data_IF_927513798295
#
_entry.id   IF_927513798295
#
_cell.length_a   1.000
_cell.length_b   1.000
_cell.length_c   1.000
_cell.angle_alpha   90.00
_cell.angle_beta   90.00
_cell.angle_gamma   90.00
#
_symmetry.space_group_name_H-M   'P 1'
#
loop_
_entity.id
_entity.type
_entity.pdbx_description
1 polymer ?
#
# COMPACT_ATOMS: atom_id res chain seq x y z
N UNK A 1 -16.55 32.42 -14.48
CA UNK A 1 -14.89 32.88 -15.41
C UNK A 1 -14.89 32.21 -16.90
N UNK A 2 -14.65 32.76 -17.85
CA UNK A 2 -15.54 32.38 -19.39
C UNK A 2 -14.16 30.80 -18.86
N UNK A 3 -14.56 30.19 -19.95
CA UNK A 3 -13.58 29.03 -20.24
C UNK A 3 -12.06 28.92 -20.50
N UNK A 4 -12.03 29.88 -21.21
CA UNK A 4 -10.40 29.99 -21.74
C UNK A 4 -9.55 30.90 -20.30
N UNK A 5 -9.76 30.99 -19.00
CA UNK A 5 -8.95 31.35 -18.42
C UNK A 5 -8.65 30.33 -16.84
N UNK A 6 -8.95 28.78 -17.68
CA UNK A 6 -8.57 27.96 -16.17
C UNK A 6 -7.31 27.40 -16.49
N UNK A 7 -6.56 27.25 -15.17
CA UNK A 7 -5.21 26.35 -15.05
C UNK A 7 -5.64 24.95 -15.85
N UNK A 8 -4.36 24.69 -16.77
CA UNK A 8 -4.67 23.09 -17.54
C UNK A 8 -5.03 21.97 -16.77
N UNK A 9 -4.40 22.12 -15.51
CA UNK A 9 -4.46 20.85 -13.94
C UNK A 9 -5.78 20.56 -13.68
N UNK A 10 -6.13 21.83 -13.31
CA UNK A 10 -8.09 22.29 -12.80
C UNK A 10 -8.57 21.84 -14.15
N UNK A 11 -8.70 21.65 -15.27
CA UNK A 11 -9.35 21.42 -16.28
C UNK A 11 -9.34 19.54 -16.00
N UNK A 12 -8.09 18.68 -16.18
CA UNK A 12 -7.99 17.81 -15.72
C UNK A 12 -9.05 17.25 -14.33
N UNK A 13 -8.30 17.76 -13.61
CA UNK A 13 -9.44 17.92 -12.12
C UNK A 13 -10.77 17.67 -11.95
N UNK A 14 -11.26 18.50 -13.21
CA UNK A 14 -12.88 18.54 -13.27
C UNK A 14 -13.29 17.83 -14.07
N UNK A 15 -12.58 17.16 -15.15
CA UNK A 15 -12.96 16.31 -16.37
C UNK A 15 -13.84 15.47 -16.25
N UNK A 16 -13.86 14.45 -14.83
CA UNK A 16 -14.47 13.64 -14.45
C UNK A 16 -13.38 12.23 -14.84
N UNK A 17 -12.71 12.27 -15.54
CA UNK A 17 -11.71 10.95 -15.86
C UNK A 17 -10.59 10.92 -15.20
N UNK A 18 -9.84 9.37 -15.17
CA UNK A 18 -8.63 9.28 -14.41
C UNK A 18 -7.84 9.39 -15.39
N UNK A 19 -6.54 10.01 -14.65
CA UNK A 19 -5.25 10.37 -14.94
C UNK A 19 -4.28 9.82 -14.61
N UNK A 20 -3.04 9.57 -15.67
CA UNK A 20 -1.80 8.97 -14.94
C UNK A 20 -1.03 10.23 -14.90
N UNK A 21 -0.48 9.81 -13.52
CA UNK A 21 1.24 10.54 -13.41
C UNK A 21 2.31 9.41 -13.38
N UNK A 22 3.62 10.19 -13.41
CA UNK A 22 4.48 9.82 -13.35
C UNK A 22 4.95 9.02 -12.66
N UNK A 23 6.36 8.19 -12.53
CA UNK A 23 6.71 6.82 -11.63
C UNK A 23 7.74 7.88 -10.83
N UNK A 24 8.84 6.89 -10.02
CA UNK A 24 9.95 7.37 -10.31
C UNK A 24 11.06 8.04 -10.65
N UNK A 25 11.46 9.61 -10.18
CA UNK A 25 12.85 10.18 -10.49
C UNK A 25 14.04 9.46 -10.12
N UNK A 26 14.08 9.50 -8.61
CA UNK A 26 15.42 9.02 -7.87
C UNK A 26 15.74 7.86 -8.39
N UNK A 27 14.58 6.68 -8.60
CA UNK A 27 15.22 5.26 -9.14
C UNK A 27 15.43 4.95 -9.97
N UNK A 28 15.19 5.75 -11.48
CA UNK A 28 15.68 5.93 -12.77
C UNK A 28 17.10 6.88 -12.62
N UNK A 29 17.06 7.95 -12.17
CA UNK A 29 18.41 8.46 -11.85
C UNK A 29 19.83 7.50 -11.46
N UNK A 30 19.30 7.04 -10.18
CA UNK A 30 20.17 5.71 -9.82
C UNK A 30 20.03 4.59 -11.03
N UNK A 31 19.48 4.12 -11.49
CA UNK A 31 19.78 3.09 -12.40
C UNK A 31 20.30 3.61 -13.55
N UNK A 32 20.14 5.17 -14.06
CA UNK A 32 21.56 5.48 -15.07
C UNK A 32 22.64 5.98 -14.53
N UNK A 33 23.11 5.61 -12.92
CA UNK A 33 24.10 5.83 -12.32
C UNK A 33 24.59 6.86 -11.34
N UNK A 34 23.76 7.50 -11.23
CA UNK A 34 23.69 8.58 -10.01
C UNK A 34 23.37 7.75 -8.49
N UNK A 35 24.38 8.05 -7.62
CA UNK A 35 24.47 7.40 -6.81
C UNK A 35 23.97 8.10 -5.84
N UNK A 36 23.61 7.44 -4.79
CA UNK A 36 22.32 8.18 -3.07
C UNK A 36 23.07 9.30 -2.51
N UNK A 37 24.75 9.89 -2.87
CA UNK A 37 25.53 10.07 -2.05
C UNK A 37 25.57 12.21 -2.21
N UNK A 38 24.87 11.70 -3.59
CA UNK A 38 24.73 13.03 -4.11
C UNK A 38 23.41 13.96 -4.06
N UNK A 39 23.51 15.74 -4.42
CA UNK A 39 21.97 15.86 -4.13
C UNK A 39 21.19 15.53 -6.12
N UNK A 40 20.27 14.73 -5.53
CA UNK A 40 19.62 14.42 -6.76
C UNK A 40 18.66 15.57 -7.39
N UNK A 41 18.16 16.74 -6.55
CA UNK A 41 17.80 18.28 -7.11
C UNK A 41 18.59 18.66 -7.49
N UNK A 42 20.00 18.93 -7.22
CA UNK A 42 20.92 19.66 -7.93
C UNK A 42 21.42 19.17 -9.52
N UNK A 43 20.74 17.84 -9.76
CA UNK A 43 21.04 17.47 -10.98
C UNK A 43 20.39 18.60 -12.53
N UNK A 44 19.45 19.01 -11.95
CA UNK A 44 18.86 19.68 -12.82
C UNK A 44 19.84 20.84 -13.39
N UNK A 45 20.86 21.43 -12.83
CA UNK A 45 22.13 22.07 -13.11
C UNK A 45 23.16 20.99 -13.47
N UNK A 46 23.71 20.49 -12.79
CA UNK A 46 25.07 19.45 -13.14
C UNK A 46 24.66 18.28 -14.40
N UNK A 47 23.86 17.72 -14.45
CA UNK A 47 23.11 17.37 -15.36
C UNK A 47 21.69 16.79 -15.78
N UNK A 48 21.48 18.13 -16.23
CA UNK A 48 20.01 18.22 -17.16
C UNK A 48 19.70 17.50 -17.91
N UNK A 49 20.66 17.13 -19.05
CA UNK A 49 19.92 16.32 -20.65
C UNK A 49 19.79 14.92 -19.24
N UNK A 50 20.39 14.73 -18.23
CA UNK A 50 19.88 13.04 -17.58
C UNK A 50 18.77 13.20 -17.16
N UNK A 51 18.07 14.33 -16.54
CA UNK A 51 16.85 14.59 -15.72
C UNK A 51 15.80 14.98 -16.84
N UNK A 52 15.85 15.90 -17.79
CA UNK A 52 15.15 16.14 -18.71
C UNK A 52 14.56 14.71 -19.70
N UNK A 53 15.71 13.80 -19.70
CA UNK A 53 15.74 12.40 -20.14
C UNK A 53 14.83 11.45 -19.16
N UNK A 54 14.58 11.63 -17.99
CA UNK A 54 13.55 10.93 -16.79
C UNK A 54 12.23 11.23 -17.34
N UNK A 55 12.02 12.65 -17.83
CA UNK A 55 10.97 13.18 -18.12
C UNK A 55 10.29 12.94 -19.35
N UNK A 56 10.98 12.87 -20.22
CA UNK A 56 10.80 12.15 -21.73
C UNK A 56 10.70 10.69 -21.67
N UNK A 57 10.87 9.48 -20.76
CA UNK A 57 10.63 8.29 -20.98
C UNK A 57 9.39 8.39 -20.23
N UNK A 58 8.37 8.91 -19.01
CA UNK A 58 7.54 8.73 -18.56
C UNK A 58 6.55 9.43 -19.32
N UNK A 59 7.17 10.60 -19.96
CA UNK A 59 5.32 10.70 -20.99
C UNK A 59 5.47 10.27 -21.92
N UNK A 60 7.08 9.71 -22.61
CA UNK A 60 6.67 8.44 -23.55
C UNK A 60 6.00 6.65 -23.40
N UNK A 61 5.70 6.94 -22.00
CA UNK A 61 5.19 6.17 -21.04
C UNK A 61 3.84 5.70 -20.86
N UNK A 62 3.34 7.77 -21.26
CA UNK A 62 1.91 7.58 -21.05
C UNK A 62 1.20 8.46 -20.12
N UNK A 63 2.46 8.97 -19.44
CA UNK A 63 2.50 9.81 -18.22
C UNK A 63 1.35 11.29 -18.86
N UNK A 64 0.21 11.77 -17.84
CA UNK A 64 -0.13 12.80 -18.22
C UNK A 64 0.29 14.07 -17.55
N UNK A 65 0.87 13.80 -16.26
CA UNK A 65 1.23 14.54 -15.54
C UNK A 65 2.81 14.16 -14.76
N UNK A 66 3.55 15.07 -15.21
CA UNK A 66 4.72 14.72 -14.46
C UNK A 66 5.29 15.48 -13.29
N UNK A 67 6.07 15.08 -12.26
CA UNK A 67 6.64 15.70 -11.66
C UNK A 67 7.76 16.25 -11.44
N UNK A 68 8.52 17.45 -10.98
CA UNK A 68 9.71 18.17 -11.24
C UNK A 68 10.48 17.70 -10.08
N UNK A 69 11.65 17.52 -10.62
CA UNK A 69 12.77 16.60 -9.71
C UNK A 69 13.12 17.87 -8.53
N UNK A 70 12.25 18.01 -7.83
CA UNK A 70 12.23 19.01 -6.61
C UNK A 70 11.69 18.77 -5.39
N UNK A 71 11.46 16.97 -5.15
CA UNK A 71 11.33 16.81 -3.64
C UNK A 71 11.78 16.85 -2.54
N UNK A 72 13.14 16.58 -2.72
CA UNK A 72 14.18 17.32 -1.60
C UNK A 72 15.03 18.78 -1.60
N UNK A 73 14.34 19.84 -2.64
CA UNK A 73 14.57 21.29 -3.54
C UNK A 73 14.30 22.25 -2.04
N UNK A 74 14.68 21.94 -0.68
CA UNK A 74 14.28 23.02 0.08
C UNK A 74 15.39 23.19 0.84
N UNK A 75 15.39 24.39 1.56
CA UNK A 75 16.79 25.03 1.99
C UNK A 75 17.28 23.28 3.25
N UNK A 76 16.66 23.39 4.17
CA UNK A 76 17.11 22.02 5.57
C UNK A 76 18.17 21.12 4.28
N UNK A 77 17.31 20.44 3.49
CA UNK A 77 17.98 19.72 2.69
C UNK A 77 18.88 19.70 2.04
N UNK A 78 19.09 21.08 1.40
CA UNK A 78 19.90 21.43 0.15
C UNK A 78 20.88 22.52 1.13
N UNK A 79 21.22 22.48 2.40
CA UNK A 79 22.21 22.68 3.74
C UNK A 79 22.91 21.78 3.47
N UNK A 80 22.65 20.42 3.91
CA UNK A 80 23.40 19.28 3.47
C UNK A 80 24.48 19.09 2.45
N UNK A 81 24.20 19.50 1.59
CA UNK A 81 25.02 19.84 0.29
C UNK A 81 25.73 21.16 0.10
N UNK A 82 25.47 22.54 1.05
CA UNK A 82 25.77 23.47 0.82
C UNK A 82 24.97 24.57 -0.52
N UNK A 83 23.77 23.61 -1.04
CA UNK A 83 23.50 24.39 -1.66
C UNK A 83 21.84 25.22 -0.97
N UNK A 84 21.81 25.62 -0.21
CA UNK A 84 20.44 26.21 0.50
C UNK A 84 20.45 27.52 -0.45
N UNK A 85 21.45 28.16 -0.40
CA UNK A 85 21.31 29.56 -1.05
C UNK A 85 20.92 29.32 -2.67
N UNK A 86 21.09 28.61 -3.11
CA UNK A 86 20.31 28.38 -4.73
C UNK A 86 18.66 27.41 -4.67
N UNK A 87 18.20 27.65 -3.55
CA UNK A 87 17.14 26.91 -3.59
C UNK A 87 15.53 27.51 -4.42
N UNK A 88 16.02 28.83 -4.42
CA UNK A 88 14.88 29.23 -5.61
C UNK A 88 15.40 28.85 -7.24
N UNK A 89 16.89 29.20 -7.47
CA UNK A 89 17.35 28.56 -8.79
C UNK A 89 17.51 27.28 -9.44
N UNK A 90 17.27 26.30 -8.32
CA UNK A 90 17.50 24.94 -8.16
C UNK A 90 15.66 24.56 -8.65
N UNK A 91 14.68 25.10 -8.13
CA UNK A 91 13.12 25.19 -8.06
C UNK A 91 13.19 25.47 -9.46
N UNK A 92 13.23 26.77 -10.10
CA UNK A 92 13.05 27.15 -11.10
C UNK A 92 13.34 26.62 -12.46
N UNK A 93 14.62 26.28 -11.98
CA UNK A 93 15.37 25.16 -13.47
C UNK A 93 14.30 24.03 -13.28
N UNK A 94 14.41 23.45 -12.48
CA UNK A 94 14.16 21.84 -12.20
C UNK A 94 12.34 21.99 -13.52
N UNK A 95 11.63 22.91 -12.46
CA UNK A 95 10.29 22.84 -13.34
C UNK A 95 10.56 23.80 -15.05
N UNK A 96 11.30 24.52 -15.45
CA UNK A 96 11.87 24.67 -16.54
C UNK A 96 12.19 24.04 -17.58
N UNK A 97 13.29 23.02 -16.86
CA UNK A 97 13.52 21.41 -17.44
C UNK A 97 12.51 20.69 -17.68
N UNK A 98 11.57 20.76 -16.83
CA UNK A 98 10.43 19.52 -16.63
C UNK A 98 9.64 19.91 -17.71
N UNK A 99 9.24 20.78 -17.96
CA UNK A 99 8.34 21.96 -19.08
C UNK A 99 8.91 21.61 -20.18
N UNK A 100 9.92 22.02 -20.44
CA UNK A 100 10.95 21.72 -22.03
C UNK A 100 10.84 20.57 -22.21
N UNK A 101 11.21 19.24 -21.57
CA UNK A 101 11.43 18.04 -21.66
C UNK A 101 9.94 17.33 -22.19
N UNK A 102 9.07 17.84 -21.59
CA UNK A 102 7.47 17.38 -21.86
C UNK A 102 7.00 17.82 -23.24
N UNK A 103 7.55 18.87 -23.43
CA UNK A 103 7.00 19.35 -24.90
C UNK A 103 5.66 19.57 -25.21
N UNK A 104 4.87 20.10 -23.71
CA UNK A 104 3.35 20.27 -24.35
C UNK A 104 2.28 19.23 -24.39
N UNK A 105 3.14 17.77 -24.06
CA UNK A 105 2.41 16.66 -24.36
C UNK A 105 2.42 15.78 -22.73
N UNK A 106 2.52 16.53 -21.74
CA UNK A 106 1.69 16.69 -20.46
C UNK A 106 1.76 17.83 -19.42
N UNK A 107 1.41 18.02 -18.66
CA UNK A 107 1.46 18.57 -17.08
C UNK A 107 2.74 18.48 -16.32
N UNK A 108 3.20 19.40 -16.07
CA UNK A 108 4.06 19.96 -14.90
C UNK A 108 3.88 20.02 -13.39
N UNK A 109 3.78 19.03 -12.59
CA UNK A 109 3.26 19.68 -10.90
C UNK A 109 4.90 19.72 -10.33
N UNK A 110 4.83 21.07 -9.48
CA UNK A 110 5.96 21.48 -8.83
C UNK A 110 6.08 20.54 -7.52
N UNK A 111 6.94 19.19 -7.42
CA UNK A 111 6.75 18.36 -6.24
C UNK A 111 7.39 18.86 -5.33
N UNK A 112 6.71 18.81 -4.28
CA UNK A 112 7.07 19.10 -2.62
C UNK A 112 7.31 18.16 -1.66
N UNK A 113 8.32 18.00 -1.39
CA UNK A 113 8.88 16.82 -0.15
C UNK A 113 8.67 17.41 1.19
N UNK A 114 8.71 16.41 2.06
CA UNK A 114 8.87 17.11 3.52
C UNK A 114 9.87 17.78 3.84
N UNK A 115 10.49 18.38 4.88
CA UNK A 115 11.69 19.23 5.61
C UNK A 115 12.80 18.14 5.66
N UNK A 116 12.21 17.28 6.60
CA UNK A 116 12.58 16.37 7.19
C UNK A 116 12.98 16.42 8.40
N UNK A 117 12.87 17.82 9.32
CA UNK A 117 12.55 18.32 10.64
C UNK A 117 11.33 18.44 11.22
N UNK A 118 11.13 17.99 13.02
CA UNK A 118 10.38 18.28 13.46
C UNK A 118 10.31 19.53 13.55
N UNK A 119 9.02 19.68 13.38
CA UNK A 119 7.92 21.34 13.70
C UNK A 119 7.12 21.57 15.13
N UNK A 120 6.83 22.28 15.35
CA UNK A 120 5.70 22.39 16.59
C UNK A 120 4.50 21.59 16.54
N UNK A 121 3.73 20.68 17.54
CA UNK A 121 4.48 20.68 19.03
C UNK A 121 6.06 19.83 19.30
N UNK A 122 6.46 18.80 18.12
CA UNK A 122 7.30 18.12 18.20
C UNK A 122 8.19 18.09 18.31
N UNK A 123 9.00 19.41 17.64
CA UNK A 123 10.11 19.68 17.28
C UNK A 123 10.73 21.45 17.56
N UNK A 124 11.49 21.94 17.77
CA UNK A 124 12.21 23.51 17.76
C UNK A 124 11.44 24.48 16.79
N UNK A 125 11.26 23.53 16.17
CA UNK A 125 10.61 24.66 14.29
C UNK A 125 9.61 25.20 14.67
N UNK A 126 9.43 26.41 14.43
CA UNK A 126 7.61 26.99 14.64
C UNK A 126 7.35 26.52 13.21
N UNK A 127 5.89 26.43 13.26
CA UNK A 127 4.97 26.63 12.14
C UNK A 127 5.42 27.78 10.97
N UNK A 128 5.78 28.69 11.53
CA UNK A 128 6.15 30.07 10.90
C UNK A 128 7.44 29.98 10.08
N UNK A 129 8.51 29.12 10.82
CA UNK A 129 9.88 29.01 9.91
C UNK A 129 9.64 27.81 9.34
N UNK A 130 8.65 26.88 9.40
CA UNK A 130 8.51 25.92 8.31
C UNK A 130 8.03 26.41 7.69
N UNK A 131 6.80 27.03 7.15
CA UNK A 131 6.57 27.56 6.40
C UNK A 131 7.37 28.75 5.60
N UNK A 132 7.79 29.42 5.78
CA UNK A 132 9.00 30.58 5.13
C UNK A 132 9.88 29.50 4.09
N UNK A 133 10.31 28.37 4.99
CA UNK A 133 11.29 27.30 4.32
C UNK A 133 10.44 26.56 3.15
N UNK A 134 9.40 26.11 3.03
CA UNK A 134 8.77 26.15 2.15
C UNK A 134 8.19 27.05 0.80
N UNK A 135 7.78 28.46 1.39
CA UNK A 135 7.87 29.95 0.61
C UNK A 135 8.93 29.34 -0.77
N UNK A 136 10.43 29.51 0.14
CA UNK A 136 11.39 29.58 -0.96
C UNK A 136 11.70 28.93 -1.93
N UNK A 137 10.96 27.63 -1.44
CA UNK A 137 10.75 26.36 -2.77
C UNK A 137 9.94 26.81 -3.46
N UNK A 138 8.79 26.72 -3.19
CA UNK A 138 7.23 27.13 -3.92
C UNK A 138 7.69 28.67 -5.16
N UNK A 139 8.31 29.59 -4.09
CA UNK A 139 8.70 31.03 -5.09
C UNK A 139 9.69 30.50 -6.41
N UNK A 140 10.83 29.70 -6.26
CA UNK A 140 11.36 28.61 -7.43
C UNK A 140 10.36 28.23 -8.64
N UNK A 141 9.45 27.69 -7.85
CA UNK A 141 8.67 26.61 -8.66
C UNK A 141 7.89 27.01 -9.27
N UNK A 142 7.00 28.51 -8.92
CA UNK A 142 5.99 29.45 -9.68
C UNK A 142 6.89 30.06 -10.89
N UNK A 143 8.13 30.86 -10.53
CA UNK A 143 8.78 31.22 -11.19
C UNK A 143 8.84 30.93 -12.88
N UNK A 144 9.05 29.08 -12.49
CA UNK A 144 9.48 28.29 -13.40
C UNK A 144 8.20 27.53 -13.99
N UNK A 145 7.02 28.20 -13.94
CA UNK A 145 5.54 28.04 -14.08
C UNK A 145 5.21 27.27 -14.12
N UNK A 146 5.23 25.82 -12.77
CA UNK A 146 4.22 24.53 -12.72
C UNK A 146 2.28 24.89 -13.51
N UNK A 147 2.42 23.68 -13.63
CA UNK A 147 0.47 23.84 -13.53
C UNK A 147 0.25 23.84 -12.84
N UNK A 148 0.37 23.43 -11.28
CA UNK A 148 0.04 23.01 -10.34
C UNK A 148 1.31 22.48 -9.37
N UNK A 149 1.00 21.91 -7.97
CA UNK A 149 1.68 21.39 -7.16
C UNK A 149 1.12 19.98 -6.48
N UNK A 150 2.55 19.23 -5.95
CA UNK A 150 2.01 17.99 -5.86
C UNK A 150 3.00 18.42 -3.71
N UNK A 151 2.35 17.98 -2.57
CA UNK A 151 2.80 18.44 -1.83
C UNK A 151 3.00 16.53 -1.55
N UNK A 152 4.05 15.87 -1.62
CA UNK A 152 3.98 14.46 -1.47
C UNK A 152 4.65 13.87 -0.52
N UNK A 153 4.33 12.32 -0.04
CA UNK A 153 5.89 11.70 1.24
C UNK A 153 5.13 12.62 2.77
N UNK A 154 4.09 13.33 2.93
CA UNK A 154 3.92 13.86 4.62
C UNK A 154 3.82 13.06 5.32
N UNK A 155 4.05 13.21 6.54
CA UNK A 155 3.68 12.15 7.34
C UNK A 155 3.29 13.00 9.02
N UNK A 156 3.34 14.52 9.26
CA UNK A 156 2.79 15.02 9.85
C UNK A 156 2.18 16.35 9.52
N UNK A 157 0.65 16.15 9.60
CA UNK A 157 -0.19 16.78 9.22
C UNK A 157 -0.08 17.94 9.25
N UNK A 158 0.48 18.53 10.77
CA UNK A 158 0.88 20.45 10.39
C UNK A 158 1.83 20.75 9.85
N UNK A 159 2.98 19.98 9.67
CA UNK A 159 4.20 19.92 8.03
C UNK A 159 3.51 20.39 7.21
N UNK A 160 2.61 19.44 6.62
CA UNK A 160 1.84 19.00 5.81
C UNK A 160 0.92 20.48 5.24
N UNK A 161 -0.17 21.30 6.23
CA UNK A 161 -0.51 22.56 6.24
C UNK A 161 0.26 23.61 5.99
N UNK A 162 1.69 23.50 6.69
CA UNK A 162 2.69 24.79 6.55
C UNK A 162 3.39 24.62 4.91
N UNK A 163 3.19 23.59 3.99
CA UNK A 163 3.69 23.52 2.61
C UNK A 163 2.21 23.55 2.17
N UNK A 164 1.06 23.51 2.04
CA UNK A 164 0.02 23.73 1.78
C UNK A 164 -0.37 25.52 1.80
N UNK A 165 -0.18 26.17 2.89
CA UNK A 165 -0.18 27.54 3.15
C UNK A 165 1.03 28.10 2.28
N UNK A 166 2.66 27.79 2.06
CA UNK A 166 3.26 28.69 1.76
C UNK A 166 2.62 28.33 0.31
N UNK A 167 2.33 27.12 -0.45
CA UNK A 167 1.94 27.19 -2.06
C UNK A 167 0.96 28.43 -2.34
N UNK A 168 -0.36 28.75 -1.32
CA UNK A 168 -1.56 29.26 -0.92
C UNK A 168 -0.60 30.68 -0.92
N UNK A 169 0.39 31.00 -0.62
CA UNK A 169 0.79 32.18 -0.47
C UNK A 169 1.21 32.70 -1.29
N UNK A 170 1.57 32.27 -2.54
CA UNK A 170 2.58 32.47 -3.93
C UNK A 170 1.70 32.20 -5.11
N UNK A 171 0.63 31.12 -5.38
CA UNK A 171 -0.05 30.71 -5.97
C UNK A 171 -1.94 30.45 -5.89
N UNK A 172 -2.51 30.16 -6.97
CA UNK A 172 -3.88 29.52 -6.90
C UNK A 172 -3.79 28.55 -7.58
N UNK A 173 -3.18 28.05 -8.20
CA UNK A 173 -2.70 26.97 -8.89
C UNK A 173 -3.22 25.46 -7.86
N UNK A 174 -3.80 24.30 -9.08
CA UNK A 174 -4.25 23.21 -8.09
C UNK A 174 -3.07 22.68 -7.46
N UNK A 175 -3.23 21.65 -5.67
CA UNK A 175 -2.66 21.61 -5.05
C UNK A 175 -2.98 20.20 -4.48
N UNK A 176 -2.65 19.28 -4.98
CA UNK A 176 -2.13 17.47 -4.66
C UNK A 176 -1.76 17.61 -2.82
N UNK A 177 -2.09 17.21 -2.43
CA UNK A 177 -1.95 16.96 -0.54
C UNK A 177 -2.05 15.11 -0.53
N UNK A 178 -0.36 14.82 -0.55
CA UNK A 178 -0.39 13.23 -0.53
C UNK A 178 0.34 13.21 0.94
N UNK A 179 -0.22 12.29 1.54
CA UNK A 179 0.55 11.28 2.84
C UNK A 179 1.24 10.50 2.60
N UNK A 180 1.81 9.53 3.54
CA UNK A 180 2.56 8.80 3.71
C UNK A 180 1.92 7.99 4.90
N UNK A 181 1.78 6.18 4.58
CA UNK A 181 1.23 5.42 5.78
C UNK A 181 2.29 4.29 5.49
N UNK A 182 2.27 3.58 7.28
CA UNK A 182 3.15 2.52 7.31
C UNK A 182 2.34 1.10 7.47
N UNK A 183 2.89 -0.07 7.23
CA UNK A 183 1.93 -1.33 7.23
C UNK A 183 0.73 -1.30 8.30
N UNK A 184 0.93 -0.43 9.13
CA UNK A 184 -0.45 -0.17 9.95
C UNK A 184 -1.66 0.02 9.55
N UNK A 185 -1.19 1.03 8.28
CA UNK A 185 -2.21 1.96 7.54
C UNK A 185 -2.28 3.31 7.99
N UNK A 186 -1.12 3.75 8.77
CA UNK A 186 -1.11 5.39 9.29
C UNK A 186 -0.17 5.87 9.19
N UNK A 187 -0.02 6.77 9.14
CA UNK A 187 1.45 7.93 9.47
C UNK A 187 2.10 7.69 10.43
N UNK A 188 3.71 7.75 10.07
CA UNK A 188 4.35 7.98 11.13
C UNK A 188 4.20 8.35 12.27
N UNK A 189 2.90 9.35 12.99
CA UNK A 189 2.67 10.31 13.86
C UNK A 189 1.11 9.57 14.13
N UNK A 190 0.55 8.49 13.62
CA UNK A 190 -0.22 7.78 13.85
C UNK A 190 -1.58 7.99 13.36
N UNK A 191 -1.61 8.75 12.56
CA UNK A 191 -2.75 9.59 12.08
C UNK A 191 -3.45 8.92 10.73
N UNK A 192 -4.52 8.24 11.18
CA UNK A 192 -5.24 7.63 10.02
C UNK A 192 -6.06 8.50 8.22
N UNK A 193 -5.66 7.96 7.59
CA UNK A 193 -5.81 8.77 6.12
C UNK A 193 -6.93 9.39 6.15
N UNK A 194 -8.15 9.25 6.69
CA UNK A 194 -9.63 9.57 6.46
C UNK A 194 -9.32 11.05 7.42
N UNK A 195 -8.65 10.61 8.59
CA UNK A 195 -8.24 12.35 9.52
C UNK A 195 -7.32 13.34 8.37
N UNK A 196 -6.75 13.06 7.91
CA UNK A 196 -6.02 13.92 6.49
C UNK A 196 -6.96 14.27 5.57
N UNK A 197 -7.64 13.36 4.91
CA UNK A 197 -8.16 13.31 4.17
C UNK A 197 -9.26 14.38 4.74
N UNK A 198 -10.09 14.44 5.65
CA UNK A 198 -10.68 15.85 6.10
C UNK A 198 -10.13 16.56 6.59
N UNK A 199 -8.96 16.79 7.02
CA UNK A 199 -8.31 18.00 6.90
C UNK A 199 -7.51 18.54 6.03
N UNK A 200 -6.94 18.54 5.01
CA UNK A 200 -6.76 18.58 3.15
C UNK A 200 -7.86 19.06 3.01
N UNK A 201 -9.27 18.70 2.88
CA UNK A 201 -10.21 18.73 2.51
C UNK A 201 -10.81 20.31 2.86
N UNK A 202 -10.59 20.70 4.14
CA UNK A 202 -11.07 21.63 4.71
C UNK A 202 -10.18 23.16 4.78
N UNK A 203 -8.83 22.81 4.36
CA UNK A 203 -7.77 23.97 3.97
C UNK A 203 -7.93 24.05 2.35
N UNK A 204 -8.84 23.21 1.08
CA UNK A 204 -8.90 23.32 0.22
C UNK A 204 -8.41 22.89 -0.87
N UNK A 205 -7.42 21.49 -0.60
CA UNK A 205 -6.71 20.87 -1.29
C UNK A 205 -7.46 20.08 -2.61
N UNK A 206 -7.24 20.32 -3.60
CA UNK A 206 -7.49 20.46 -4.63
C UNK A 206 -8.15 18.79 -5.03
N UNK A 207 -6.79 17.88 -4.99
CA UNK A 207 -6.63 16.61 -4.72
C UNK A 207 -6.22 16.07 -3.39
N UNK A 208 -6.54 14.75 -3.03
CA UNK A 208 -5.90 14.11 -1.89
C UNK A 208 -5.31 12.89 -1.93
N UNK A 209 -4.49 12.00 -1.42
CA UNK A 209 -4.19 11.02 -1.89
C UNK A 209 -3.26 10.56 -0.93
N UNK A 210 -2.18 9.08 -1.08
CA UNK A 210 -1.40 8.42 -0.62
C UNK A 210 -0.34 8.63 -1.84
N UNK A 211 1.23 8.30 -1.19
CA UNK A 211 1.87 7.80 -2.17
C UNK A 211 3.13 6.92 -1.02
N UNK A 212 4.06 6.33 -1.54
CA UNK A 212 5.40 5.84 -1.20
C UNK A 212 5.06 4.45 0.27
N UNK A 213 5.65 4.63 1.03
CA UNK A 213 6.11 3.45 2.07
C UNK A 213 6.22 2.53 1.45
N UNK A 214 4.92 1.93 1.44
CA UNK A 214 4.13 0.54 1.54
C UNK A 214 3.79 0.24 -0.55
N UNK A 215 3.84 -0.76 -0.20
CA UNK A 215 2.97 -1.90 -1.41
C UNK A 215 1.84 -1.43 -1.71
N UNK A 216 1.55 -1.51 -3.21
CA UNK A 216 0.17 -1.48 -3.35
C UNK A 216 -1.31 -1.41 -2.55
N UNK A 217 -1.01 -2.83 -2.10
CA UNK A 217 -2.08 -3.57 -1.23
C UNK A 217 -2.37 -2.44 0.16
N UNK A 218 -2.00 -1.92 0.89
CA UNK A 218 -1.97 -1.45 1.82
C UNK A 218 -2.54 0.22 1.17
N UNK A 219 -2.13 0.85 0.26
CA UNK A 219 -2.11 2.15 -0.06
C UNK A 219 -3.39 2.03 -0.83
N UNK A 220 -4.16 1.00 -1.63
CA UNK A 220 -5.32 0.53 -1.90
C UNK A 220 -6.21 0.59 -0.14
N UNK A 221 -6.12 0.29 0.50
CA UNK A 221 -6.91 0.34 2.00
C UNK A 221 -7.14 1.48 2.01
N UNK A 222 -5.83 2.40 2.13
CA UNK A 222 -6.19 3.54 2.42
C UNK A 222 -7.16 4.06 1.33
N UNK A 223 -6.74 4.27 0.27
CA UNK A 223 -7.46 4.81 -0.47
C UNK A 223 -8.85 4.94 -0.54
N UNK A 224 -9.52 3.17 -0.17
CA UNK A 224 -10.43 3.23 0.23
C UNK A 224 -11.08 3.95 1.33
N UNK A 225 -10.96 3.97 2.77
CA UNK A 225 -10.57 4.90 4.01
C UNK A 225 -10.55 5.86 3.24
N UNK A 226 -10.39 6.75 3.20
CA UNK A 226 -10.07 8.05 2.40
C UNK A 226 -11.42 8.22 1.22
N UNK A 227 -11.99 7.49 0.79
CA UNK A 227 -13.03 7.71 -0.44
C UNK A 227 -14.49 7.87 0.23
N UNK A 228 -14.71 7.55 1.58
CA UNK A 228 -15.18 7.51 2.45
C UNK A 228 -15.87 9.04 3.50
N UNK A 229 -14.86 9.96 3.41
CA UNK A 229 -14.36 10.82 4.19
C UNK A 229 -14.37 11.92 3.41
N UNK A 230 -14.48 12.32 1.90
CA UNK A 230 -14.12 13.10 0.77
C UNK A 230 -14.54 12.88 -0.28
N UNK A 231 -15.52 14.33 -1.00
CA UNK A 231 -15.83 14.01 -2.12
C UNK A 231 -14.44 14.43 -3.35
N UNK A 232 -13.55 14.93 -2.91
CA UNK A 232 -12.47 15.54 -3.56
C UNK A 232 -11.80 14.27 -4.23
N UNK A 233 -10.94 14.19 -5.64
CA UNK A 233 -10.29 13.87 -6.22
C UNK A 233 -9.62 12.50 -5.46
N UNK A 234 -9.17 11.68 -5.64
CA UNK A 234 -8.42 10.96 -5.05
C UNK A 234 -6.97 10.38 -5.84
N UNK A 235 -6.03 10.73 -5.28
CA UNK A 235 -4.49 10.48 -6.13
C UNK A 235 -3.93 8.94 -5.32
N UNK A 236 -3.23 7.96 -6.10
CA UNK A 236 -2.72 6.83 -5.23
C UNK A 236 -1.36 6.62 -6.39
N UNK A 237 0.12 6.98 -5.90
CA UNK A 237 1.56 6.42 -6.43
C UNK A 237 2.00 5.73 -5.33
N UNK A 238 1.84 4.06 -5.51
CA UNK A 238 2.65 3.37 -4.29
C UNK A 238 3.55 3.22 -4.95
N UNK A 239 4.58 2.18 -4.12
CA UNK A 239 5.93 2.03 -4.39
C UNK A 239 5.88 0.82 -5.26
N UNK A 240 6.78 0.31 -5.97
CA UNK A 240 7.05 -1.16 -6.64
C UNK A 240 7.44 -2.36 -5.79
N UNK A 241 6.34 -2.66 -4.65
CA UNK A 241 6.71 -3.48 -3.55
C UNK A 241 7.78 -2.60 -2.13
N UNK A 242 8.02 -3.25 -1.13
CA UNK A 242 8.91 -2.52 -0.18
C UNK A 242 10.29 -3.22 -0.86
N UNK A 243 10.81 -1.98 -0.10
CA UNK A 243 12.30 -2.72 -1.04
C UNK A 243 12.96 -3.94 0.02
N UNK A 244 13.70 -4.55 -0.89
CA UNK A 244 14.21 -5.87 -0.55
C UNK A 244 15.65 -5.80 -0.66
N UNK A 245 16.54 -6.44 0.50
CA UNK A 245 18.18 -6.65 0.22
C UNK A 245 18.10 -8.19 -0.74
N UNK A 246 18.26 -7.70 -1.78
CA UNK A 246 19.01 -9.02 -2.49
C UNK A 246 20.10 -9.40 -2.92
N UNK A 247 20.80 -9.65 -2.62
CA UNK A 247 22.79 -9.65 -2.49
C UNK A 247 23.42 -8.67 -2.20
N UNK A 248 23.11 -7.52 -1.52
CA UNK A 248 23.52 -6.61 -0.92
C UNK A 248 23.16 -5.31 -1.96
N UNK A 249 22.17 -5.61 -2.40
CA UNK A 249 21.37 -4.24 -3.53
C UNK A 249 19.43 -4.64 -2.70
N UNK A 250 19.22 -3.30 -2.39
CA UNK A 250 17.93 -2.60 -2.28
C UNK A 250 17.03 -2.82 -3.55
N UNK A 251 16.07 -3.80 -3.63
CA UNK A 251 15.45 -4.02 -4.88
C UNK A 251 13.89 -3.59 -4.75
N UNK A 252 13.34 -3.27 -5.46
CA UNK A 252 12.17 -3.40 -5.19
C UNK A 252 11.36 -4.56 -6.58
N UNK A 253 10.41 -5.63 -6.05
CA UNK A 253 10.22 -6.82 -6.67
C UNK A 253 8.76 -6.28 -7.14
N UNK A 254 8.07 -5.66 -7.38
CA UNK A 254 6.73 -5.67 -7.65
C UNK A 254 6.89 -5.37 -9.57
N UNK A 255 5.94 -6.41 -10.51
CA UNK A 255 6.17 -6.22 -11.54
C UNK A 255 5.26 -4.85 -12.05
N UNK A 256 5.63 -4.67 -13.60
CA UNK A 256 4.81 -3.63 -13.92
C UNK A 256 2.99 -4.37 -13.88
N UNK A 257 2.91 -5.46 -14.39
CA UNK A 257 2.01 -6.21 -14.57
C UNK A 257 0.47 -5.92 -13.22
N UNK A 258 1.82 -6.25 -11.82
CA UNK A 258 0.88 -6.27 -10.51
C UNK A 258 0.78 -4.57 -10.39
N UNK A 259 1.55 -4.00 -10.44
CA UNK A 259 1.00 -2.40 -10.74
C UNK A 259 0.20 -1.92 -11.04
N UNK A 260 -0.31 -2.54 -12.37
CA UNK A 260 -1.19 -1.71 -13.20
C UNK A 260 -2.78 -2.56 -12.79
N UNK A 261 -2.46 -3.86 -12.26
CA UNK A 261 -3.52 -4.39 -11.63
C UNK A 261 -4.30 -3.68 -10.30
N UNK A 262 -3.36 -3.35 -9.52
CA UNK A 262 -3.75 -2.58 -8.11
C UNK A 262 -3.89 -1.14 -8.98
N UNK A 263 -3.39 -0.45 -9.82
CA UNK A 263 -4.06 0.52 -10.29
C UNK A 263 -5.37 0.71 -10.44
N UNK A 264 -6.02 -0.61 -10.99
CA UNK A 264 -7.18 -0.46 -11.65
C UNK A 264 -8.46 -0.82 -10.35
N UNK A 265 -7.84 -1.29 -9.32
CA UNK A 265 -8.50 -1.96 -8.11
C UNK A 265 -8.81 -0.41 -7.30
N UNK A 266 -7.26 0.63 -7.09
CA UNK A 266 -8.06 1.70 -6.89
C UNK A 266 -8.62 3.08 -7.70
N UNK A 267 -8.72 2.69 -8.85
CA UNK A 267 -9.65 3.21 -9.50
C UNK A 267 -11.01 2.79 -9.61
N UNK A 268 -11.02 1.66 -9.20
CA UNK A 268 -12.37 1.35 -8.75
C UNK A 268 -13.00 1.80 -7.02
N UNK A 269 -11.49 1.67 -6.36
CA UNK A 269 -11.85 2.16 -4.88
C UNK A 269 -12.48 3.99 -5.18
N UNK A 270 -12.20 4.47 -6.41
CA UNK A 270 -12.27 5.67 -6.15
C UNK A 270 -11.10 6.71 -6.77
N UNK A 271 -9.84 6.15 -6.72
CA UNK A 271 -8.64 7.03 -7.34
C UNK A 271 -9.09 7.68 -8.19
N UNK A 272 -9.09 9.10 -8.96
CA UNK A 272 -8.84 9.53 -10.16
C UNK A 272 -6.97 9.79 -11.02
N UNK A 273 -6.27 9.98 -9.73
CA UNK A 273 -5.23 9.90 -10.36
C UNK A 273 -4.16 8.90 -9.59
N UNK A 274 -3.96 8.70 -10.94
CA UNK A 274 -2.71 7.28 -10.50
C UNK A 274 -1.68 6.84 -11.13
N UNK A 275 -0.56 6.80 -10.34
CA UNK A 275 0.79 6.46 -10.66
C UNK A 275 1.45 5.80 -9.84
N UNK A 276 3.06 6.12 -10.00
CA UNK A 276 4.19 5.16 -9.11
C UNK A 276 4.79 6.46 -8.11
N UNK A 277 5.47 5.77 -7.11
CA UNK A 277 6.35 5.92 -6.48
C UNK A 277 7.68 5.25 -6.51
N UNK A 278 8.84 5.00 -5.42
CA UNK A 278 9.83 4.21 -5.61
C UNK A 278 9.93 3.07 -6.17
N UNK A 279 11.05 2.81 -7.13
CA UNK A 279 10.90 1.26 -7.49
C UNK A 279 10.24 1.40 -8.92
N UNK A 280 8.63 2.35 -9.05
CA UNK A 280 8.24 2.41 -10.36
C UNK A 280 9.27 2.83 -11.36
N UNK A 281 9.13 2.52 -12.70
CA UNK A 281 9.76 2.96 -14.33
C UNK A 281 8.94 2.97 -15.33
N UNK A 282 9.74 3.21 -15.97
CA UNK A 282 8.46 3.82 -17.03
C UNK A 282 7.46 2.21 -17.67
N UNK A 283 8.45 1.31 -17.41
CA UNK A 283 7.40 0.39 -17.82
C UNK A 283 5.73 0.02 -17.19
N UNK A 284 6.67 0.56 -16.17
CA UNK A 284 4.98 0.45 -14.95
C UNK A 284 4.13 1.94 -15.52
N UNK A 285 4.73 2.27 -15.54
CA UNK A 285 3.79 3.74 -16.15
C UNK A 285 2.84 3.19 -17.11
N UNK A 286 3.69 2.66 -18.27
CA UNK A 286 3.09 2.28 -19.96
C UNK A 286 1.64 1.28 -19.37
N UNK A 287 2.20 0.25 -18.84
CA UNK A 287 1.59 -0.92 -18.19
C UNK A 287 -0.26 -0.28 -17.22
N UNK A 288 0.64 0.93 -16.40
CA UNK A 288 -0.92 1.95 -15.88
C UNK A 288 -1.84 2.43 -16.72
N UNK A 289 -0.83 2.85 -17.73
CA UNK A 289 -1.31 3.83 -18.72
C UNK A 289 -2.41 2.97 -19.65
N UNK A 290 -2.27 1.46 -19.93
CA UNK A 290 -2.78 1.01 -20.87
C UNK A 290 -4.32 0.09 -19.52
N UNK A 291 -3.45 -0.03 -18.80
CA UNK A 291 -4.99 -0.29 -17.54
C UNK A 291 -5.73 0.55 -17.68
N UNK A 292 -5.74 2.26 -17.69
CA UNK A 292 -6.29 3.25 -17.19
C UNK A 292 -7.40 3.23 -18.69
N UNK A 293 -6.57 3.46 -19.55
CA UNK A 293 -7.06 3.56 -21.18
C UNK A 293 -8.28 2.54 -21.32
N UNK A 294 -8.04 1.05 -20.50
CA UNK A 294 -9.35 0.09 -20.83
C UNK A 294 -10.32 0.37 -19.67
N UNK A 295 -10.42 1.11 -18.67
CA UNK A 295 -11.73 1.34 -18.22
C UNK A 295 -11.84 2.88 -17.88
N UNK A 296 -11.46 3.83 -18.63
CA UNK A 296 -11.63 4.82 -18.96
C UNK A 296 -13.47 4.62 -19.40
N UNK A 297 -14.07 5.24 -19.74
CA UNK A 297 -15.70 5.80 -19.59
C UNK A 297 -15.61 6.32 -21.47
N UNK A 298 -15.81 5.05 -22.31
CA UNK A 298 -15.92 5.66 -23.97
C UNK A 298 -16.78 6.51 -23.99
N UNK A 299 -16.59 7.88 -24.31
CA UNK A 299 -17.62 9.35 -24.47
C UNK A 299 -18.74 8.99 -25.63
N UNK A 300 -20.00 8.25 -24.91
CA UNK A 300 -21.00 8.38 -24.97
C UNK A 300 -22.13 7.19 -24.30
N UNK A 301 -22.40 7.88 -22.80
CA UNK A 301 -23.30 7.95 -21.66
C UNK A 301 -23.40 8.82 -20.91
N UNK A 302 -24.41 9.66 -20.99
CA UNK A 302 -24.61 10.92 -19.82
C UNK A 302 -24.13 10.14 -18.42
N UNK A 303 -23.44 11.40 -17.91
CA UNK A 303 -23.52 11.58 -16.17
C UNK A 303 -24.19 10.27 -15.55
N UNK A 304 -23.49 8.87 -15.23
CA UNK A 304 -24.17 8.77 -14.02
C UNK A 304 -22.96 8.97 -13.62
N UNK A 305 -24.20 9.98 -12.83
CA UNK A 305 -23.75 9.80 -10.82
C UNK A 305 -23.66 8.72 -10.75
N UNK A 306 -22.81 8.21 -9.96
CA UNK A 306 -22.66 7.00 -9.12
C UNK A 306 -23.46 7.51 -7.55
N UNK A 307 -25.08 7.16 -7.95
CA UNK A 307 -26.07 7.53 -6.46
C UNK A 307 -25.03 6.18 -5.94
N UNK A 308 -24.46 6.70 -4.57
CA UNK A 308 -24.24 6.06 -3.00
C UNK A 308 -24.52 4.42 -3.34
N UNK A 309 -23.31 3.67 -4.20
CA UNK A 309 -23.34 2.27 -3.43
C UNK A 309 -23.89 1.45 -3.28
N UNK A 310 -24.46 0.84 -3.51
CA UNK A 310 -25.55 -0.29 -2.39
C UNK A 310 -24.98 -0.45 -0.86
N UNK A 311 -26.07 -0.12 -0.03
CA UNK A 311 -25.06 -0.29 1.58
C UNK A 311 -24.99 -2.11 1.44
N UNK A 312 -23.30 -1.63 1.53
CA UNK A 312 -22.64 -2.98 2.21
C UNK A 312 -23.64 -4.11 2.67
N UNK A 313 -23.61 -5.30 1.90
CA UNK A 313 -24.30 -6.87 2.69
C UNK A 313 -24.28 -6.57 4.33
N UNK A 314 -25.12 -6.91 4.63
CA UNK A 314 -25.30 -6.16 5.83
C UNK A 314 -24.08 -7.61 7.07
N UNK A 315 -22.81 -7.00 7.51
CA UNK A 315 -22.81 -7.80 8.55
C UNK A 315 -23.07 -9.27 8.76
N UNK A 316 -22.98 -10.26 8.31
CA UNK A 316 -23.39 -11.37 8.77
C UNK A 316 -23.21 -11.69 10.24
N UNK A 317 -24.14 -11.82 10.91
CA UNK A 317 -23.72 -11.89 12.20
C UNK A 317 -22.88 -13.73 12.47
N UNK A 318 -21.74 -13.69 13.30
CA UNK A 318 -21.17 -14.80 12.82
C UNK A 318 -21.82 -16.25 13.72
N UNK A 319 -21.96 -17.37 13.03
CA UNK A 319 -22.71 -18.26 14.41
C UNK A 319 -22.20 -18.36 15.46
N UNK A 320 -23.14 -18.42 16.69
CA UNK A 320 -22.79 -18.55 17.77
C UNK A 320 -21.69 -19.49 17.90
N UNK A 321 -21.15 -19.29 19.35
CA UNK A 321 -19.80 -20.21 19.62
C UNK A 321 -20.51 -22.37 19.65
N UNK A 322 -21.57 -21.67 19.97
CA UNK A 322 -21.96 -22.96 20.47
C UNK A 322 -22.85 -24.12 19.19
N UNK A 323 -22.85 -23.25 17.88
CA UNK A 323 -23.88 -24.07 16.11
C UNK A 323 -22.64 -24.01 15.62
N UNK A 324 -21.17 -24.05 16.05
CA UNK A 324 -20.00 -23.46 15.40
C UNK A 324 -19.75 -25.66 15.01
N UNK A 325 -19.65 -25.62 16.31
CA UNK A 325 -19.05 -27.59 16.42
C UNK A 325 -19.43 -28.09 18.08
N UNK A 326 -19.01 -29.32 18.13
CA UNK A 326 -19.46 -29.97 19.33
C UNK A 326 -18.15 -29.31 20.15
N UNK A 327 -17.16 -29.13 19.59
CA UNK A 327 -15.80 -28.25 20.47
C UNK A 327 -16.69 -26.88 20.97
N UNK A 328 -16.70 -26.41 20.32
CA UNK A 328 -17.49 -24.84 20.83
C UNK A 328 -18.55 -25.10 21.70
N UNK A 329 -19.68 -26.03 21.18
CA UNK A 329 -20.67 -26.03 22.28
C UNK A 329 -20.22 -26.26 23.50
N UNK A 330 -19.20 -27.43 23.60
CA UNK A 330 -18.64 -27.77 24.96
C UNK A 330 -18.06 -26.40 25.64
N UNK A 331 -17.04 -25.47 24.68
CA UNK A 331 -17.06 -23.75 25.27
C UNK A 331 -18.05 -23.34 26.21
N UNK A 332 -18.93 -23.30 25.34
CA UNK A 332 -19.78 -22.17 25.48
C UNK A 332 -20.70 -22.49 26.71
N UNK A 333 -20.96 -23.78 26.83
CA UNK A 333 -21.39 -24.65 28.18
C UNK A 333 -20.29 -24.43 29.22
N UNK A 334 -19.21 -23.82 28.91
CA UNK A 334 -18.63 -24.14 30.29
C UNK A 334 -17.97 -25.58 30.74
N UNK A 335 -18.50 -26.35 30.04
CA UNK A 335 -17.88 -28.09 29.90
C UNK A 335 -16.06 -28.08 29.86
N UNK A 336 -15.62 -29.30 30.81
CA UNK A 336 -14.05 -29.14 30.58
C UNK A 336 -13.93 -30.17 29.37
N UNK A 337 -13.08 -29.50 28.52
CA UNK A 337 -13.20 -30.37 27.60
C UNK A 337 -11.55 -30.86 27.55
N UNK A 338 -11.15 -32.06 26.54
CA UNK A 338 -10.11 -32.90 26.52
C UNK A 338 -9.76 -33.44 25.06
N UNK A 339 -8.54 -32.67 24.84
CA UNK A 339 -8.03 -32.75 23.24
C UNK A 339 -6.69 -33.76 23.78
N UNK A 340 -6.56 -34.84 22.69
CA UNK A 340 -5.26 -35.32 22.42
C UNK A 340 -4.52 -34.98 21.15
N UNK A 341 -3.22 -34.95 21.19
CA UNK A 341 -2.38 -34.24 20.29
C UNK A 341 -1.78 -35.03 19.62
N UNK A 342 -2.06 -35.24 18.35
CA UNK A 342 -1.71 -36.12 17.06
C UNK A 342 -0.85 -35.76 16.46
N UNK A 343 0.34 -36.16 16.03
CA UNK A 343 1.71 -35.96 15.42
C UNK A 343 1.13 -36.11 13.42
N UNK A 344 1.19 -36.08 12.99
CA UNK A 344 1.23 -36.77 11.33
C UNK A 344 2.09 -37.43 10.71
N UNK A 345 1.87 -38.16 10.12
CA UNK A 345 3.01 -39.38 9.30
C UNK A 345 3.84 -38.51 9.14
N UNK A 346 5.23 -38.98 9.08
CA UNK A 346 6.40 -38.70 8.04
C UNK A 346 5.82 -38.70 6.26
N UNK A 347 5.48 -39.57 6.02
CA UNK A 347 5.02 -40.35 4.37
C UNK A 347 3.42 -39.96 4.14
N UNK A 348 3.03 -40.62 3.48
CA UNK A 348 1.54 -40.16 3.17
C UNK A 348 0.56 -41.26 3.33
N UNK A 349 1.00 -42.85 4.03
CA UNK A 349 0.44 -43.20 5.04
C UNK A 349 -0.85 -42.56 6.36
N UNK A 350 -1.55 -42.55 5.95
CA UNK A 350 -2.56 -42.11 7.46
C UNK A 350 -2.87 -43.46 8.33
N UNK A 351 -2.64 -44.45 7.87
CA UNK A 351 -3.51 -45.69 9.13
C UNK A 351 -2.89 -45.45 10.40
N UNK A 352 -1.61 -45.10 10.37
CA UNK A 352 -0.92 -45.03 12.16
C UNK A 352 -1.68 -43.61 12.51
N UNK A 353 -1.81 -42.60 11.59
CA UNK A 353 -2.32 -41.78 12.63
C UNK A 353 -3.95 -42.05 13.30
N UNK A 354 -5.11 -42.63 12.02
CA UNK A 354 -6.16 -43.17 12.33
C UNK A 354 -6.20 -43.95 13.31
N UNK A 355 -5.24 -44.81 13.59
CA UNK A 355 -5.41 -45.70 14.85
C UNK A 355 -5.10 -44.90 16.29
N UNK A 356 -4.48 -44.41 16.29
CA UNK A 356 -4.30 -43.23 16.98
C UNK A 356 -5.19 -42.55 17.80
N UNK A 357 -5.86 -41.58 16.50
CA UNK A 357 -7.03 -41.12 16.72
C UNK A 357 -8.36 -42.12 17.12
N UNK A 358 -8.45 -43.32 16.83
CA UNK A 358 -9.72 -44.26 17.45
C UNK A 358 -9.51 -44.52 18.98
N UNK A 359 -7.72 -44.80 19.08
CA UNK A 359 -7.61 -44.62 20.67
C UNK A 359 -8.25 -43.72 21.28
N UNK A 360 -7.36 -42.64 20.99
CA UNK A 360 -8.55 -41.58 21.50
C UNK A 360 -9.76 -41.25 21.70
N UNK A 361 -10.78 -41.54 20.24
CA UNK A 361 -12.22 -41.34 20.72
C UNK A 361 -12.40 -42.40 21.89
N UNK A 362 -11.63 -43.50 21.60
CA UNK A 362 -12.05 -45.19 22.55
C UNK A 362 -11.69 -45.11 24.27
N UNK A 363 -10.68 -43.45 24.64
CA UNK A 363 -10.13 -43.29 25.70
C UNK A 363 -11.47 -41.89 26.18
N UNK A 364 -12.43 -41.48 25.18
CA UNK A 364 -12.97 -40.44 25.56
C UNK A 364 -12.82 -39.08 25.53
N UNK A 365 -12.32 -38.95 24.35
CA UNK A 365 -11.26 -37.45 23.75
C UNK A 365 -12.74 -37.04 23.28
N UNK A 366 -12.65 -35.71 23.70
CA UNK A 366 -13.45 -34.50 23.14
C UNK A 366 -13.46 -34.10 21.43
N UNK A 367 -11.77 -34.10 21.68
CA UNK A 367 -11.34 -33.90 20.31
C UNK A 367 -10.06 -34.61 20.09
N UNK A 368 -9.23 -34.70 18.89
CA UNK A 368 -7.82 -34.41 18.82
C UNK A 368 -7.32 -33.37 18.07
N UNK A 369 -6.07 -33.08 18.54
CA UNK A 369 -5.31 -31.69 18.05
C UNK A 369 -4.24 -32.23 17.22
N UNK A 370 -4.38 -31.27 15.66
CA UNK A 370 -3.42 -31.95 14.56
C UNK A 370 -2.41 -31.12 14.70
N UNK A 371 -0.95 -31.51 14.99
CA UNK A 371 0.36 -30.79 15.09
C UNK A 371 0.67 -30.17 13.18
N UNK A 372 1.00 -29.11 13.04
CA UNK A 372 1.73 -28.83 11.73
C UNK A 372 3.23 -28.63 11.74
N UNK A 373 4.15 -29.50 11.31
CA UNK A 373 5.31 -29.79 10.82
C UNK A 373 5.94 -28.93 12.11
N UNK A 374 6.04 -29.89 13.27
CA UNK A 374 6.46 -28.70 14.58
C UNK A 374 7.91 -28.93 14.16
N UNK A 375 8.52 -27.92 14.89
CA UNK A 375 10.25 -27.86 14.88
C UNK A 375 10.88 -28.00 13.47
N UNK A 376 9.83 -27.34 12.38
CA UNK A 376 10.00 -27.30 11.35
C UNK A 376 10.21 -28.80 10.24
N UNK A 377 9.83 -29.83 10.69
CA UNK A 377 10.14 -31.17 9.87
C UNK A 377 8.91 -31.31 9.15
N UNK A 378 9.12 -32.15 7.92
CA UNK A 378 8.11 -32.11 6.95
C UNK A 378 7.52 -33.27 7.15
N UNK A 379 6.28 -33.57 7.14
CA UNK A 379 5.03 -34.64 7.62
C UNK A 379 4.00 -33.95 6.37
N UNK A 380 2.90 -34.81 6.55
CA UNK A 380 1.70 -34.96 5.77
C UNK A 380 1.13 -33.91 6.64
N UNK A 381 0.86 -32.82 5.90
CA UNK A 381 -0.12 -31.45 6.11
C UNK A 381 -1.33 -31.71 7.01
N UNK A 382 -1.34 -31.02 8.20
CA UNK A 382 -1.86 -30.93 9.48
C UNK A 382 -3.74 -30.83 9.34
N UNK A 383 -3.88 -29.95 7.94
CA UNK A 383 -5.04 -29.73 7.46
C UNK A 383 -5.82 -30.87 6.86
N UNK A 384 -5.13 -31.62 5.43
CA UNK A 384 -5.85 -33.35 5.11
C UNK A 384 -5.81 -34.35 6.17
N UNK A 385 -4.56 -34.18 7.06
CA UNK A 385 -4.37 -35.14 8.02
C UNK A 385 -5.48 -34.99 8.77
N UNK A 386 -5.96 -33.80 9.17
CA UNK A 386 -7.31 -33.49 9.84
C UNK A 386 -8.83 -33.87 9.67
N UNK A 387 -8.79 -33.69 8.21
CA UNK A 387 -9.78 -34.26 7.53
C UNK A 387 -10.20 -35.57 7.01
N UNK A 388 -8.94 -35.99 6.78
CA UNK A 388 -8.91 -38.11 6.94
C UNK A 388 -9.70 -38.51 8.16
N UNK A 389 -9.09 -37.93 9.66
CA UNK A 389 -9.40 -38.15 10.89
C UNK A 389 -10.83 -38.11 10.96
N UNK A 390 -11.42 -36.60 10.69
CA UNK A 390 -12.81 -36.65 11.12
C UNK A 390 -13.87 -37.30 10.46
N UNK A 391 -13.40 -37.81 8.83
CA UNK A 391 -13.87 -38.55 8.09
C UNK A 391 -14.05 -39.73 7.88
N UNK A 392 -12.52 -40.67 8.79
CA UNK A 392 -12.78 -42.13 8.74
C UNK A 392 -12.89 -42.18 10.41
N UNK A 393 -12.60 -41.60 10.71
CA UNK A 393 -12.71 -41.93 12.60
C UNK A 393 -13.77 -41.38 13.16
N UNK A 394 -14.89 -39.96 13.07
CA UNK A 394 -15.59 -39.30 13.19
C UNK A 394 -15.44 -38.79 14.60
N UNK A 395 -14.22 -38.25 14.91
CA UNK A 395 -13.96 -37.42 16.16
C UNK A 395 -13.15 -36.14 15.31
N UNK A 396 -13.77 -34.95 16.47
CA UNK A 396 -13.77 -34.17 15.72
C UNK A 396 -12.05 -33.61 16.09
N UNK A 397 -11.58 -32.99 15.19
CA UNK A 397 -10.02 -32.08 14.87
C UNK A 397 -9.94 -30.89 15.08
N UNK A 398 -9.15 -30.44 16.35
CA UNK A 398 -8.40 -29.12 16.34
C UNK A 398 -6.97 -28.98 15.57
N UNK A 399 -6.93 -28.31 14.38
CA UNK A 399 -5.84 -28.08 13.26
C UNK A 399 -4.98 -27.11 13.86
N UNK A 400 -3.59 -27.51 14.08
CA UNK A 400 -2.48 -26.54 14.56
C UNK A 400 -2.06 -25.75 13.07
N UNK A 401 -2.78 -24.57 12.53
CA UNK A 401 -2.87 -23.80 11.44
C UNK A 401 -1.39 -23.12 11.68
N UNK A 402 -0.05 -23.26 10.63
CA UNK A 402 1.20 -22.57 11.16
C UNK A 402 0.93 -21.26 9.82
N UNK A 403 1.26 -19.71 10.21
CA UNK A 403 1.41 -19.20 9.50
C UNK A 403 2.62 -19.28 8.14
N UNK A 404 3.77 -20.04 8.82
CA UNK A 404 5.15 -19.99 8.48
C UNK A 404 4.88 -21.02 7.09
N UNK A 405 5.79 -20.81 6.02
CA UNK A 405 5.52 -21.17 4.90
C UNK A 405 4.63 -21.16 3.94
N UNK A 406 3.52 -20.41 4.28
CA UNK A 406 2.17 -19.56 3.84
C UNK A 406 2.37 -18.81 3.16
N UNK A 407 1.99 -18.24 2.04
CA UNK A 407 1.47 -16.99 2.04
C UNK A 407 -0.03 -16.87 1.93
N UNK A 408 -0.25 -15.52 1.84
CA UNK A 408 -1.86 -15.20 1.85
C UNK A 408 -3.24 -15.75 1.39
N UNK A 409 -2.90 -15.91 -0.10
CA UNK A 409 -3.49 -16.74 -0.90
C UNK A 409 -3.78 -17.98 -0.70
N UNK A 410 -2.61 -19.02 -0.09
CA UNK A 410 -2.48 -20.31 0.16
C UNK A 410 -3.68 -20.28 1.84
N UNK A 411 -3.04 -19.24 2.55
CA UNK A 411 -3.88 -19.02 3.87
C UNK A 411 -5.44 -19.53 3.97
N UNK A 412 -5.90 -18.29 2.21
CA UNK A 412 -7.28 -18.41 2.72
C UNK A 412 -7.76 -19.62 1.30
N UNK A 413 -7.51 -20.04 0.99
CA UNK A 413 -7.60 -21.35 -0.08
C UNK A 413 -7.76 -22.48 0.69
N UNK A 414 -6.40 -22.28 1.81
CA UNK A 414 -6.47 -23.51 3.10
C UNK A 414 -8.00 -23.51 4.06
N UNK A 415 -8.26 -22.03 4.56
CA UNK A 415 -9.35 -21.87 5.21
C UNK A 415 -10.61 -22.34 4.61
N UNK A 416 -10.84 -21.85 3.46
CA UNK A 416 -12.14 -21.90 2.97
C UNK A 416 -12.12 -23.56 2.80
N UNK A 417 -10.79 -24.16 2.05
CA UNK A 417 -11.23 -25.51 1.80
C UNK A 417 -11.37 -26.16 3.35
N UNK A 418 -10.94 -25.80 4.49
CA UNK A 418 -11.36 -26.76 5.62
C UNK A 418 -12.65 -26.34 6.31
N UNK A 419 -13.35 -25.02 6.15
CA UNK A 419 -14.98 -24.95 5.69
C UNK A 419 -15.75 -25.57 5.37
N UNK A 420 -15.29 -25.89 3.68
CA UNK A 420 -15.96 -26.79 2.83
C UNK A 420 -16.05 -28.33 3.27
N UNK A 421 -14.95 -28.64 3.97
CA UNK A 421 -14.27 -29.65 4.40
C UNK A 421 -14.85 -30.62 5.80
N UNK A 422 -15.70 -29.24 6.35
CA UNK A 422 -16.27 -29.67 7.72
C UNK A 422 -15.06 -29.57 8.79
N UNK A 423 -13.94 -28.77 8.64
CA UNK A 423 -12.93 -28.84 9.77
C UNK A 423 -13.43 -26.75 10.23
N UNK A 424 -13.88 -27.46 11.62
CA UNK A 424 -14.27 -25.95 12.42
C UNK A 424 -13.17 -25.29 13.29
N UNK A 425 -12.41 -26.16 14.12
CA UNK A 425 -11.75 -25.65 14.51
C UNK A 425 -10.17 -25.36 14.24
N UNK A 426 -9.76 -24.29 14.66
CA UNK A 426 -8.11 -24.34 13.93
C UNK A 426 -7.64 -23.57 15.25
N UNK A 427 -6.60 -23.82 15.55
CA UNK A 427 -4.86 -23.42 16.59
C UNK A 427 -4.54 -22.44 16.03
N UNK A 428 -4.70 -21.23 15.28
CA UNK A 428 -3.18 -20.29 14.59
C UNK A 428 -2.13 -19.94 15.25
N UNK A 429 -1.19 -20.28 14.84
CA UNK A 429 0.37 -20.04 14.80
C UNK A 429 1.20 -19.68 14.46
N UNK A 430 2.26 -18.66 14.68
CA UNK A 430 3.12 -17.92 13.91
C UNK A 430 3.75 -19.18 13.08
N UNK A 431 4.63 -19.68 14.28
CA UNK A 431 5.52 -20.87 13.44
C UNK A 431 6.58 -20.66 14.20
N UNK A 432 7.34 -21.84 14.21
CA UNK A 432 9.07 -21.54 14.87
C UNK A 432 9.82 -21.52 13.32
N UNK A 433 10.87 -20.34 13.85
CA UNK A 433 12.06 -20.25 12.16
C UNK A 433 12.42 -21.31 11.82
N UNK A 434 12.50 -21.31 10.18
CA UNK A 434 12.96 -22.37 9.44
C UNK A 434 14.17 -23.16 10.25
N UNK A 435 15.59 -22.16 10.64
CA UNK A 435 16.66 -22.19 11.08
C UNK A 435 16.59 -23.75 12.24
N UNK A 436 15.58 -23.81 12.96
CA UNK A 436 15.29 -25.16 13.49
C UNK A 436 15.21 -26.34 13.39
N UNK A 437 14.89 -26.74 12.02
CA UNK A 437 14.34 -27.60 11.06
C UNK A 437 15.94 -28.29 10.55
N UNK A 438 15.75 -29.28 9.66
CA UNK A 438 17.07 -30.53 8.83
C UNK A 438 17.60 -29.75 7.74
N UNK A 439 16.62 -28.09 7.14
CA UNK A 439 17.15 -27.58 5.87
C UNK A 439 17.42 -26.23 6.21
N UNK A 440 19.31 -25.98 6.37
CA UNK A 440 19.57 -24.75 6.97
C UNK A 440 19.55 -23.82 5.44
N UNK A 441 18.84 -23.99 4.54
CA UNK A 441 19.14 -22.84 3.76
C UNK A 441 16.97 -22.54 3.08
N UNK A 442 16.41 -23.47 3.63
CA UNK A 442 15.03 -22.99 3.58
C UNK A 442 14.64 -21.75 3.66
N UNK A 443 14.00 -20.69 2.84
CA UNK A 443 13.93 -19.36 3.28
C UNK A 443 11.91 -19.61 3.96
N UNK A 444 11.85 -19.02 4.88
CA UNK A 444 10.88 -18.85 5.34
C UNK A 444 9.93 -17.48 4.67
N UNK A 445 8.16 -18.30 4.64
CA UNK A 445 7.50 -17.42 3.77
C UNK A 445 6.75 -17.08 5.63
N UNK A 446 6.39 -15.73 5.66
CA UNK A 446 5.92 -15.27 6.83
C UNK A 446 5.01 -13.40 6.03
N UNK A 447 3.99 -14.13 5.55
CA UNK A 447 3.29 -12.74 4.94
C UNK A 447 2.24 -12.31 5.72
N UNK A 448 1.86 -13.09 7.06
CA UNK A 448 1.05 -12.84 8.53
C UNK A 448 1.68 -13.50 9.50
N UNK A 449 1.05 -12.58 10.45
CA UNK A 449 1.41 -13.52 11.71
C UNK A 449 0.26 -14.26 12.50
N UNK A 450 0.28 -14.99 13.87
CA UNK A 450 -1.00 -15.82 13.99
C UNK A 450 -1.65 -14.81 14.35
N UNK A 451 -1.37 -13.23 15.41
CA UNK A 451 -2.64 -12.26 15.33
C UNK A 451 -3.48 -11.82 14.27
N UNK A 452 -2.67 -11.77 13.20
CA UNK A 452 -2.79 -11.11 11.75
C UNK A 452 -3.88 -12.15 10.97
N UNK A 453 -3.68 -13.74 11.02
CA UNK A 453 -4.66 -14.55 10.98
C UNK A 453 -6.04 -14.69 11.07
N UNK A 454 -5.46 -15.12 12.69
CA UNK A 454 -6.91 -14.34 13.76
C UNK A 454 -7.76 -13.68 13.35
N UNK A 455 -7.86 -12.41 13.00
CA UNK A 455 -8.30 -11.27 12.50
C UNK A 455 -8.85 -11.63 11.25
N UNK A 456 -8.30 -12.23 10.51
CA UNK A 456 -8.68 -12.66 8.96
C UNK A 456 -9.77 -14.03 8.69
N UNK A 457 -9.42 -14.52 9.94
CA UNK A 457 -10.41 -15.80 10.38
C UNK A 457 -12.05 -15.24 10.75
N UNK A 458 -11.70 -14.21 11.48
CA UNK A 458 -12.95 -13.23 12.24
C UNK A 458 -13.25 -12.86 11.32
N UNK A 459 -13.11 -12.12 9.99
CA UNK A 459 -13.74 -11.63 9.24
C UNK A 459 -14.38 -12.20 8.58
N UNK A 460 -13.96 -13.24 7.32
CA UNK A 460 -14.60 -14.57 6.98
C UNK A 460 -15.34 -15.25 7.85
N UNK A 461 -15.58 -15.32 8.53
CA UNK A 461 -16.88 -15.47 9.62
C UNK A 461 -18.07 -14.80 9.34
N UNK A 462 -17.67 -13.93 9.13
CA UNK A 462 -18.53 -12.65 8.87
C UNK A 462 -19.13 -12.16 7.68
N UNK A 463 -18.51 -13.33 6.78
CA UNK A 463 -18.99 -12.96 5.73
C UNK A 463 -17.77 -11.54 4.60
N UNK A 464 -17.14 -11.56 5.44
CA UNK A 464 -16.00 -10.08 5.00
C UNK A 464 -15.00 -11.20 4.00
N UNK A 465 -14.84 -10.35 2.36
CA UNK A 465 -13.21 -10.66 1.79
C UNK A 465 -12.19 -10.09 2.74
N UNK A 466 -11.23 -11.18 2.98
CA UNK A 466 -10.12 -10.79 3.39
C UNK A 466 -9.66 -9.71 2.48
N UNK A 467 -9.36 -8.24 2.55
CA UNK A 467 -9.41 -7.24 1.66
C UNK A 467 -10.22 -5.65 1.84
#
# INVERSE_FOLDING_TARGET
MPAEDRSPLRALIDDGRVHVLDGAMGTLLYERGVFVNVCYDELVLSEPDLVAGVHRDYVDAGAEIVETNTFGANPVKLAAFGLDERTEEINRTAASLAREAVGGRALVVGAVGPLGIRIEPFGPTSREEARALFERQVAGLVEGGVDGFVLETFSDLTELEQAFCAVRAHSEAPVFCLITVGQDGRTQYGTGPEAVAAEATRWGADVIGVNCSVGPAVLLDAVEQMARVTDRPLAAQPNAGLPRDVGGRTLYLASPEYMARYARRMIEAGARFVGGCCGTTPEHIRRIADAVASVQPRLDAAAVRVAARAAEPAEAEPLPLAERSAWGRGLAEGRRLRALELMPPRGWDARPLLEAASRAKDAGADAVTVLDSPRAQARMGALPAALIVEREVGIETVVHYTCRDRNMLSMISDLLGAAAGGVRNLLILTGDPPAAGPYPDATAVFDIDSIGLTNVVAALNRGRAPG
#
